data_IF_202147893443
#
_entry.id   IF_202147893443
#
_cell.length_a   1.000
_cell.length_b   1.000
_cell.length_c   1.000
_cell.angle_alpha   90.00
_cell.angle_beta   90.00
_cell.angle_gamma   90.00
#
_symmetry.space_group_name_H-M   'P 1'
#
loop_
_entity.id
_entity.type
_entity.pdbx_description
1 polymer ?
#
# COMPACT_ATOMS: atom_id res chain seq x y z
N UNK A 1 -34.23 2.31 -8.11
CA UNK A 1 -33.87 2.39 -10.10
C UNK A 1 -32.43 2.95 -9.33
N UNK A 2 -31.14 2.03 -9.29
CA UNK A 2 -30.25 2.97 -8.93
C UNK A 2 -29.49 3.40 -10.38
N UNK A 3 -29.82 4.91 -10.46
CA UNK A 3 -29.54 5.59 -11.54
C UNK A 3 -28.24 5.16 -12.42
N UNK A 4 -28.03 5.27 -14.02
CA UNK A 4 -27.25 5.15 -14.90
C UNK A 4 -26.23 6.02 -14.66
N UNK A 5 -26.27 7.09 -13.78
CA UNK A 5 -25.13 7.94 -13.37
C UNK A 5 -24.26 7.91 -12.35
N UNK A 6 -25.01 6.89 -10.97
CA UNK A 6 -24.72 6.34 -10.14
C UNK A 6 -23.44 5.14 -10.15
N UNK A 7 -23.97 4.58 -11.39
CA UNK A 7 -23.35 3.11 -11.94
C UNK A 7 -21.95 3.40 -12.63
N UNK A 8 -22.04 4.81 -13.82
CA UNK A 8 -21.07 5.52 -14.22
C UNK A 8 -19.99 5.78 -12.89
N UNK A 9 -20.61 6.57 -12.02
CA UNK A 9 -19.60 7.32 -10.81
C UNK A 9 -18.57 6.11 -10.29
N UNK A 10 -19.45 5.07 -10.03
CA UNK A 10 -18.43 4.15 -9.13
C UNK A 10 -17.84 3.14 -10.11
N UNK A 11 -17.47 2.85 -11.47
CA UNK A 11 -16.98 2.34 -12.65
C UNK A 11 -16.48 3.31 -13.35
N UNK A 12 -16.04 4.30 -12.79
CA UNK A 12 -15.09 5.13 -12.67
C UNK A 12 -14.19 4.96 -11.95
N UNK A 13 -14.54 5.30 -10.57
CA UNK A 13 -14.09 5.69 -9.13
C UNK A 13 -13.18 4.35 -9.55
N UNK A 14 -13.59 2.53 -9.17
CA UNK A 14 -12.94 1.35 -9.46
C UNK A 14 -11.79 1.75 -10.35
N UNK A 15 -11.80 2.21 -11.63
CA UNK A 15 -10.82 1.95 -12.35
C UNK A 15 -10.03 2.97 -12.00
N UNK A 16 -10.02 4.14 -11.42
CA UNK A 16 -9.36 5.00 -11.01
C UNK A 16 -8.37 4.06 -9.40
N UNK A 17 -9.34 3.36 -8.85
CA UNK A 17 -8.35 3.06 -8.02
C UNK A 17 -7.18 1.89 -8.51
N UNK A 18 -7.69 1.03 -9.32
CA UNK A 18 -7.29 0.21 -9.83
C UNK A 18 -6.01 0.75 -10.55
N UNK A 19 -6.09 2.10 -11.40
CA UNK A 19 -4.88 2.08 -11.71
C UNK A 19 -3.81 2.45 -11.13
N UNK A 20 -4.51 3.37 -10.12
CA UNK A 20 -3.34 3.83 -8.45
C UNK A 20 -2.98 2.81 -7.82
N UNK A 21 -3.49 1.71 -7.96
CA UNK A 21 -2.59 0.43 -7.46
C UNK A 21 -1.50 -0.37 -8.16
N UNK A 22 -1.90 -0.12 -9.79
CA UNK A 22 -1.07 -0.69 -11.39
C UNK A 22 0.53 0.43 -11.02
N UNK A 23 0.36 1.62 -11.01
CA UNK A 23 1.15 2.72 -10.78
C UNK A 23 2.19 2.49 -9.46
N UNK A 24 1.12 2.17 -8.14
CA UNK A 24 1.73 2.03 -6.86
C UNK A 24 2.84 0.75 -7.69
N UNK A 25 2.51 -0.33 -7.82
CA UNK A 25 3.22 -1.75 -7.62
C UNK A 25 4.13 -1.44 -8.78
N UNK A 26 4.27 -0.59 -10.25
CA UNK A 26 5.12 -0.18 -11.01
C UNK A 26 6.39 0.57 -10.79
N UNK A 27 5.66 1.62 -9.51
CA UNK A 27 7.24 2.26 -8.91
C UNK A 27 7.65 1.45 -8.25
N UNK A 28 7.46 0.45 -7.31
CA UNK A 28 8.31 -0.32 -6.26
C UNK A 28 8.99 -1.05 -6.90
N UNK A 29 8.36 -1.77 -8.47
CA UNK A 29 9.33 -2.39 -8.75
C UNK A 29 10.55 -2.08 -9.78
N UNK A 30 10.05 -0.46 -10.24
CA UNK A 30 11.26 0.12 -10.87
C UNK A 30 12.16 0.47 -10.02
N UNK A 31 12.17 0.52 -8.70
CA UNK A 31 12.80 1.14 -7.66
C UNK A 31 13.60 0.64 -6.45
N UNK A 32 14.80 0.74 -6.15
CA UNK A 32 15.30 -0.11 -4.51
C UNK A 32 15.07 0.54 -3.74
N UNK A 33 14.27 1.58 -3.62
CA UNK A 33 14.23 2.48 -2.37
C UNK A 33 13.35 1.80 -1.52
N UNK A 34 13.33 2.03 0.04
CA UNK A 34 12.21 2.62 0.60
C UNK A 34 11.13 3.90 0.34
N UNK A 35 10.11 3.54 1.32
CA UNK A 35 9.29 4.84 1.15
C UNK A 35 9.42 5.55 1.94
N UNK A 36 10.13 5.35 3.13
CA UNK A 36 10.95 6.23 4.00
C UNK A 36 12.92 6.08 4.02
N UNK A 37 13.61 6.70 3.67
CA UNK A 37 15.13 6.76 4.29
C UNK A 37 15.01 7.09 5.85
N UNK A 38 15.39 6.40 6.79
CA UNK A 38 15.70 6.53 7.86
C UNK A 38 16.91 7.23 8.39
N UNK A 39 16.88 8.46 8.34
CA UNK A 39 18.27 9.45 9.26
C UNK A 39 18.50 9.26 10.87
N UNK A 40 19.82 8.86 11.44
CA UNK A 40 19.76 9.20 13.17
C UNK A 40 20.48 10.20 12.94
N UNK A 41 19.74 11.24 13.85
CA UNK A 41 20.44 11.97 14.65
C UNK A 41 21.29 11.81 15.93
N UNK A 42 22.48 12.44 15.86
CA UNK A 42 23.04 12.35 17.50
C UNK A 42 21.84 12.22 18.62
N UNK A 43 21.31 12.81 18.39
CA UNK A 43 19.84 13.11 19.22
C UNK A 43 19.18 11.91 19.89
N UNK A 44 19.10 10.50 19.04
CA UNK A 44 18.73 9.72 19.00
C UNK A 44 17.13 9.22 18.54
N UNK A 45 16.71 10.35 17.72
CA UNK A 45 15.27 10.50 17.35
C UNK A 45 15.80 10.38 15.76
N UNK A 46 14.40 9.26 15.44
CA UNK A 46 14.87 8.94 13.90
C UNK A 46 14.29 9.84 13.01
N UNK A 47 15.07 10.47 11.94
CA UNK A 47 14.31 11.36 10.79
C UNK A 47 13.70 10.64 9.51
N UNK A 48 12.63 10.63 9.36
CA UNK A 48 12.17 9.51 8.33
C UNK A 48 11.81 10.80 7.16
N UNK A 49 12.73 10.39 5.93
CA UNK A 49 12.70 11.42 4.63
C UNK A 49 12.22 11.01 3.73
N UNK A 50 10.97 11.34 3.23
CA UNK A 50 9.87 10.37 2.42
C UNK A 50 10.67 10.31 0.57
N UNK A 51 10.86 9.10 0.15
CA UNK A 51 11.32 8.99 -1.37
C UNK A 51 9.94 9.27 -2.17
N UNK A 52 10.07 9.33 -3.91
CA UNK A 52 9.49 9.02 -4.42
C UNK A 52 8.09 7.97 -4.30
N UNK A 53 8.21 7.10 -3.80
CA UNK A 53 7.29 5.70 -3.16
C UNK A 53 6.25 6.11 -2.02
N UNK A 54 6.60 7.04 -1.41
CA UNK A 54 6.12 7.84 -0.36
C UNK A 54 4.34 8.13 -0.78
N UNK A 55 3.45 7.52 -0.16
CA UNK A 55 2.03 8.48 -0.94
C UNK A 55 1.10 8.26 1.05
N UNK A 56 0.41 9.68 0.36
CA UNK A 56 -0.55 9.44 1.64
C UNK A 56 -1.49 8.20 2.16
N UNK A 57 -1.28 8.51 3.15
CA UNK A 57 -2.06 7.05 3.88
C UNK A 57 -3.30 7.20 3.77
N UNK A 58 -4.17 7.88 3.14
CA UNK A 58 -5.72 8.28 2.89
C UNK A 58 -5.95 7.69 1.33
N UNK A 59 -4.66 8.09 0.44
CA UNK A 59 -4.39 6.83 -1.10
C UNK A 59 -4.62 5.54 -0.43
N UNK A 60 -3.44 5.14 0.17
CA UNK A 60 -3.41 3.94 0.63
C UNK A 60 -4.57 2.85 1.19
N UNK A 61 -5.41 3.55 2.09
CA UNK A 61 -6.31 3.47 2.69
C UNK A 61 -7.41 3.25 1.61
N UNK A 62 -7.63 3.72 0.59
CA UNK A 62 -8.42 3.56 -0.37
C UNK A 62 -8.23 2.54 -1.10
N UNK A 63 -6.70 2.41 -1.86
CA UNK A 63 -6.32 0.73 -2.16
C UNK A 63 -6.51 0.19 -1.84
N UNK A 64 -5.97 0.06 -0.35
CA UNK A 64 -6.19 -1.05 0.80
C UNK A 64 -7.36 -1.48 0.50
N UNK A 65 -8.41 -1.09 0.78
CA UNK A 65 -9.95 -1.24 1.04
C UNK A 65 -10.51 -1.43 -0.35
N UNK A 66 -10.26 -1.09 -1.30
CA UNK A 66 -11.13 -1.75 -3.10
C UNK A 66 -10.14 -3.11 -3.21
N UNK A 67 -8.95 -3.41 -2.94
CA UNK A 67 -7.87 -4.39 -2.96
C UNK A 67 -8.62 -5.47 -2.35
N UNK A 68 -8.81 -5.72 -1.24
CA UNK A 68 -9.68 -6.53 -0.29
C UNK A 68 -10.82 -7.06 -0.20
N UNK A 69 -11.35 -6.05 -0.62
CA UNK A 69 -13.07 -6.54 -1.36
C UNK A 69 -12.82 -6.79 -2.74
N UNK A 70 -11.95 -6.88 -4.00
CA UNK A 70 -12.14 -7.31 -5.07
C UNK A 70 -12.07 -8.79 -5.37
N UNK A 71 -12.89 -9.11 -6.14
CA UNK A 71 -12.99 -10.77 -6.59
C UNK A 71 -11.61 -10.90 -7.30
N UNK A 72 -11.44 -12.60 -6.76
CA UNK A 72 -10.07 -13.34 -7.48
C UNK A 72 -9.60 -13.49 -8.58
N UNK A 73 -10.79 -13.54 -9.68
CA UNK A 73 -11.59 -13.70 -10.86
C UNK A 73 -11.45 -12.40 -11.86
N UNK A 74 -11.03 -11.47 -10.99
CA UNK A 74 -11.14 -10.16 -11.50
C UNK A 74 -9.81 -9.42 -11.48
N UNK A 75 -8.91 -10.04 -10.97
CA UNK A 75 -7.49 -9.28 -10.64
C UNK A 75 -6.38 -9.93 -11.64
N UNK A 76 -6.07 -8.67 -11.88
CA UNK A 76 -4.53 -8.88 -12.67
C UNK A 76 -3.77 -9.14 -11.72
N UNK A 77 -2.24 -9.62 -12.66
CA UNK A 77 -1.23 -10.63 -11.24
C UNK A 77 -0.61 -8.83 -10.30
N UNK A 78 -0.50 -7.44 -10.71
CA UNK A 78 -0.02 -6.55 -10.16
C UNK A 78 -1.28 -6.08 -9.20
N UNK A 79 -2.26 -6.00 -9.62
CA UNK A 79 -3.38 -6.20 -8.37
C UNK A 79 -3.33 -7.47 -6.92
N UNK A 80 -3.36 -8.46 -8.02
CA UNK A 80 -2.79 -9.78 -6.76
C UNK A 80 -1.45 -9.24 -5.52
N UNK A 81 -0.23 -9.13 -6.32
CA UNK A 81 1.14 -8.84 -6.03
C UNK A 81 0.64 -7.82 -4.77
N UNK A 82 -0.14 -6.51 -4.80
CA UNK A 82 -0.67 -5.57 -4.04
C UNK A 82 -1.18 -6.46 -3.04
N UNK A 83 -2.90 -7.09 -3.46
CA UNK A 83 -3.50 -8.02 -2.14
C UNK A 83 -2.36 -8.69 -1.08
N UNK A 84 -1.70 -9.52 -1.92
CA UNK A 84 -0.88 -10.25 -1.43
C UNK A 84 0.13 -9.33 0.09
N UNK A 85 1.21 -8.45 -0.65
CA UNK A 85 1.62 -7.75 0.09
C UNK A 85 0.97 -7.04 1.71
N UNK A 86 -0.08 -6.67 1.31
CA UNK A 86 -1.17 -6.10 2.36
C UNK A 86 -1.14 -7.08 3.27
N UNK A 87 -1.73 -8.40 2.84
CA UNK A 87 -1.64 -9.53 3.53
C UNK A 87 -0.84 -10.24 4.73
N UNK A 88 0.62 -9.89 4.12
CA UNK A 88 1.61 -10.60 4.17
C UNK A 88 2.30 -9.52 5.57
N UNK A 89 2.05 -8.22 5.64
CA UNK A 89 2.24 -6.94 6.54
C UNK A 89 1.32 -7.10 7.60
N UNK A 90 0.65 -7.39 7.58
CA UNK A 90 -0.89 -7.71 8.19
C UNK A 90 -1.27 -6.14 8.73
N UNK A 91 -1.72 -5.64 7.15
CA UNK A 91 -1.99 -3.99 7.12
C UNK A 91 -3.45 -3.24 7.38
N UNK A 92 -3.04 -2.94 8.55
CA UNK A 92 -4.59 -2.23 9.09
C UNK A 92 -4.63 -0.46 9.16
N UNK A 93 -5.46 0.27 8.88
CA UNK A 93 -5.53 1.14 9.09
C UNK A 93 -6.87 1.82 10.46
N UNK A 94 -5.98 2.49 11.65
CA UNK A 94 -6.83 2.85 12.80
C UNK A 94 -7.24 4.28 13.02
N UNK A 95 -8.14 4.65 13.20
CA UNK A 95 -8.58 6.39 13.45
C UNK A 95 -7.43 6.98 14.51
N UNK A 96 -6.91 6.40 15.59
CA UNK A 96 -6.47 6.80 16.29
C UNK A 96 -4.87 7.08 16.32
N UNK A 97 -4.37 6.00 15.16
CA UNK A 97 -3.13 5.56 15.22
C UNK A 97 -2.63 6.18 13.88
N UNK A 98 -3.10 5.68 12.50
CA UNK A 98 -3.18 5.77 11.27
C UNK A 98 -3.17 4.37 10.59
N UNK A 99 -2.26 4.25 10.10
CA UNK A 99 -1.90 2.87 9.35
C UNK A 99 -0.61 2.40 9.94
N UNK A 100 -1.16 0.88 10.24
CA UNK A 100 -0.09 0.07 11.27
C UNK A 100 0.15 -1.50 10.83
N UNK A 101 1.68 -1.79 11.04
CA UNK A 101 1.25 -2.79 10.77
C UNK A 101 2.64 -3.52 11.63
N UNK A 102 2.54 -4.99 11.61
CA UNK A 102 3.74 -5.63 12.75
C UNK A 102 4.99 -5.70 12.02
N UNK A 103 6.12 -5.83 12.77
CA UNK A 103 7.39 -5.77 12.41
C UNK A 103 7.56 -7.12 11.85
N UNK A 104 8.35 -7.89 10.66
CA UNK A 104 8.38 -8.81 10.47
C UNK A 104 8.66 -10.32 11.34
N UNK A 105 8.95 -9.71 12.72
CA UNK A 105 9.29 -10.41 13.44
C UNK A 105 7.90 -10.62 14.68
N UNK A 106 7.08 -10.13 13.98
CA UNK A 106 5.64 -9.58 14.84
C UNK A 106 5.78 -9.15 16.32
N UNK A 107 7.32 -8.58 16.87
CA UNK A 107 7.54 -8.56 18.29
C UNK A 107 7.16 -6.82 18.71
N UNK A 108 6.54 -5.82 17.26
CA UNK A 108 6.14 -4.29 17.64
C UNK A 108 5.18 -3.88 16.53
N UNK A 109 4.43 -3.29 17.01
CA UNK A 109 3.54 -2.34 16.11
C UNK A 109 4.68 -1.21 15.14
N UNK A 110 4.62 -1.15 14.22
CA UNK A 110 5.65 -0.26 13.47
C UNK A 110 4.96 1.50 12.89
N UNK A 111 5.94 2.65 13.22
CA UNK A 111 5.06 4.04 12.92
C UNK A 111 4.55 3.73 11.53
N UNK A 112 3.49 4.92 10.79
CA UNK A 112 3.45 5.21 9.52
C UNK A 112 4.33 4.69 8.73
N UNK A 113 5.65 5.47 8.78
CA UNK A 113 6.80 5.56 7.63
C UNK A 113 7.50 4.13 7.75
N UNK A 114 7.56 3.41 8.83
CA UNK A 114 8.02 2.29 9.02
C UNK A 114 6.63 1.51 8.35
N UNK A 115 5.67 1.22 8.50
CA UNK A 115 4.65 0.51 7.98
C UNK A 115 4.42 0.33 6.71
N UNK A 116 4.82 1.79 5.99
CA UNK A 116 4.61 2.34 4.42
C UNK A 116 5.95 1.62 3.75
N UNK A 117 7.44 1.66 4.30
CA UNK A 117 8.66 1.22 3.85
C UNK A 117 9.15 -0.50 4.14
N UNK A 118 7.89 -1.39 5.39
CA UNK A 118 7.98 -2.52 5.20
C UNK A 118 6.55 -3.55 4.17
N UNK A 119 5.61 -2.60 3.68
CA UNK A 119 4.86 -2.79 2.62
C UNK A 119 5.38 -2.45 1.16
N UNK A 120 6.14 -1.38 1.07
CA UNK A 120 6.95 -1.30 -0.72
C UNK A 120 7.71 -2.42 -1.04
N UNK A 121 8.89 -2.83 0.58
CA UNK A 121 9.34 -4.31 0.54
C UNK A 121 8.72 -5.30 0.40
N UNK A 122 7.77 -5.82 0.61
CA UNK A 122 6.84 -6.99 0.56
C UNK A 122 6.15 -7.05 -1.13
N UNK A 123 5.80 -6.03 -1.20
CA UNK A 123 5.18 -5.63 -3.06
C UNK A 123 6.16 -5.97 -3.76
N UNK A 124 7.64 -5.18 -3.45
CA UNK A 124 8.69 -5.77 -4.34
C UNK A 124 9.08 -8.05 -4.56
N UNK A 125 8.59 -8.04 -3.23
CA UNK A 125 8.50 -9.30 -3.10
C UNK A 125 7.97 -10.72 -3.63
N UNK A 126 7.09 -9.79 -4.02
CA UNK A 126 5.74 -10.82 -4.77
C UNK A 126 6.12 -10.43 -6.18
N UNK A 127 6.75 -11.97 -7.01
CA UNK A 127 6.82 -11.80 -8.51
C UNK A 127 5.84 -11.68 -8.91
N UNK A 128 5.70 -11.11 -10.44
CA UNK A 128 4.91 -11.43 -11.15
C UNK A 128 5.01 -13.17 -11.64
N UNK A 129 4.23 -13.76 -11.27
CA UNK A 129 4.60 -15.29 -12.32
C UNK A 129 4.96 -15.13 -13.41
N UNK A 130 6.25 -15.68 -13.86
CA UNK A 130 6.75 -15.96 -15.03
C UNK A 130 5.66 -16.29 -15.95
#
# INVERSE_FOLDING_TARGET
MTSHTAILSDFLLRADITRQIERFVEAVRSSSEPAYRVLHEDSGEALYLPTPLAIPTTQLKLMHDFIMNLEEEAMSEVLRAFQDACRRVGLEFSPLVGMVCLSEDESRYLCTEESLSWLVRSVREFPNAV
#
